data_IF_701864784488
#
_entry.id   IF_701864784488
#
_cell.length_a   1.000
_cell.length_b   1.000
_cell.length_c   1.000
_cell.angle_alpha   90.00
_cell.angle_beta   90.00
_cell.angle_gamma   90.00
#
_symmetry.space_group_name_H-M   'P 1'
#
loop_
_entity.id
_entity.type
_entity.pdbx_description
1 polymer ?
#
# COMPACT_ATOMS: atom_id res chain seq x y z
N UNK A 1 -47.39 -11.25 15.33
CA UNK A 1 -46.06 -11.16 14.55
C UNK A 1 -44.70 -9.77 15.20
N UNK A 2 -43.79 -11.06 15.67
CA UNK A 2 -42.90 -10.12 16.51
C UNK A 2 -41.87 -10.17 15.80
N UNK A 3 -41.59 -9.00 15.54
CA UNK A 3 -40.39 -8.66 14.39
C UNK A 3 -39.12 -8.89 15.33
N UNK A 4 -38.37 -9.94 15.11
CA UNK A 4 -36.92 -10.03 16.17
C UNK A 4 -35.67 -9.10 15.12
N UNK A 5 -34.85 -8.42 15.94
CA UNK A 5 -33.65 -7.65 15.12
C UNK A 5 -32.74 -8.71 15.02
N UNK A 6 -32.65 -8.86 13.68
CA UNK A 6 -31.80 -9.36 13.44
C UNK A 6 -30.22 -8.52 13.14
N UNK A 7 -29.01 -9.63 14.02
CA UNK A 7 -27.89 -9.61 14.35
C UNK A 7 -27.24 -9.40 13.19
N UNK A 8 -26.38 -8.11 13.39
CA UNK A 8 -25.37 -7.76 12.15
C UNK A 8 -24.16 -8.86 12.31
N UNK A 9 -23.91 -9.33 11.73
CA UNK A 9 -22.69 -10.98 11.67
C UNK A 9 -21.53 -9.85 11.93
N UNK A 10 -20.63 -10.25 12.47
CA UNK A 10 -19.17 -9.74 13.19
C UNK A 10 -18.24 -9.85 11.31
N UNK A 11 -17.75 -8.55 11.04
CA UNK A 11 -17.20 -8.90 9.82
C UNK A 11 -15.33 -8.21 10.33
N UNK A 12 -14.63 -10.05 9.20
CA UNK A 12 -13.13 -9.80 9.54
C UNK A 12 -12.77 -7.93 9.11
N UNK A 13 -12.27 -7.36 9.64
CA UNK A 13 -11.38 -6.28 9.54
C UNK A 13 -9.96 -6.69 9.07
N UNK A 14 -9.45 -6.71 7.66
CA UNK A 14 -8.23 -6.74 7.08
C UNK A 14 -7.69 -5.28 7.56
N UNK A 15 -6.47 -4.79 8.11
CA UNK A 15 -6.25 -3.83 7.84
C UNK A 15 -5.13 -3.61 6.78
N UNK A 16 -5.53 -2.28 6.22
CA UNK A 16 -4.37 -2.20 4.53
C UNK A 16 -3.74 -1.59 5.04
N UNK A 17 -2.19 -2.19 4.67
CA UNK A 17 -1.02 -1.10 5.32
C UNK A 17 -0.91 -0.30 4.38
N UNK A 18 -0.20 0.84 5.01
CA UNK A 18 0.33 2.17 4.41
C UNK A 18 1.92 2.39 4.36
N UNK A 19 2.20 3.35 3.45
CA UNK A 19 3.45 3.86 3.14
C UNK A 19 3.46 5.39 3.69
N UNK A 20 3.94 5.63 4.88
CA UNK A 20 3.73 7.18 5.29
C UNK A 20 5.34 8.08 5.04
N UNK A 21 5.28 9.32 4.55
CA UNK A 21 6.33 10.10 4.38
C UNK A 21 6.72 10.45 5.85
N UNK A 22 7.58 10.40 6.21
CA UNK A 22 7.96 11.07 6.97
C UNK A 22 8.55 12.07 7.10
N UNK A 23 9.49 12.47 5.85
CA UNK A 23 10.39 13.61 6.15
C UNK A 23 9.99 14.00 4.31
N UNK A 24 10.57 15.60 4.23
CA UNK A 24 11.00 15.67 2.41
C UNK A 24 9.84 16.48 1.92
N UNK A 25 9.84 16.88 1.26
CA UNK A 25 8.93 17.40 -0.38
C UNK A 25 7.38 16.75 -0.16
N UNK A 26 7.66 15.57 0.46
CA UNK A 26 6.19 14.57 0.05
C UNK A 26 5.60 13.99 1.46
N UNK A 27 6.02 14.86 2.83
CA UNK A 27 5.83 14.82 3.88
C UNK A 27 4.44 14.75 4.35
N UNK A 28 3.58 13.72 5.19
CA UNK A 28 2.73 13.38 5.15
C UNK A 28 1.57 12.76 4.61
N UNK A 29 2.43 12.80 3.24
CA UNK A 29 1.79 11.84 2.21
C UNK A 29 1.32 10.42 2.94
N UNK A 30 0.18 9.92 2.57
CA UNK A 30 0.07 8.26 3.14
C UNK A 30 -0.57 7.63 1.67
N UNK A 31 0.13 6.41 1.03
CA UNK A 31 0.32 5.82 0.08
C UNK A 31 -0.88 4.18 0.88
N UNK A 32 -2.06 3.79 -0.15
CA UNK A 32 -2.39 3.07 0.82
C UNK A 32 -1.60 1.73 0.23
N UNK A 33 -1.17 0.41 0.62
CA UNK A 33 -0.91 -0.72 -0.36
C UNK A 33 -1.96 -1.99 -0.49
N UNK A 34 -3.09 -1.55 -1.49
CA UNK A 34 -4.16 -2.13 -1.62
C UNK A 34 -4.29 -3.33 -2.40
N UNK A 35 -2.47 -3.10 -2.78
CA UNK A 35 -2.57 -4.44 -4.04
C UNK A 35 -1.77 -5.51 -3.64
N UNK A 36 -1.70 -6.44 -3.94
CA UNK A 36 -1.16 -7.78 -3.25
C UNK A 36 0.32 -8.17 -4.12
N UNK A 37 0.48 -7.40 -5.07
CA UNK A 37 1.44 -7.27 -5.49
C UNK A 37 1.49 -6.02 -6.47
N UNK A 38 2.34 -5.68 -6.53
CA UNK A 38 2.38 -4.51 -7.16
C UNK A 38 4.04 -3.46 -7.37
N UNK A 39 4.21 -2.44 -8.31
CA UNK A 39 5.90 -2.12 -8.22
C UNK A 39 5.49 -0.21 -7.33
N UNK A 40 6.71 -0.49 -7.16
CA UNK A 40 6.80 1.41 -6.45
C UNK A 40 8.00 2.34 -7.46
N UNK A 41 7.71 3.25 -7.89
CA UNK A 41 8.90 4.31 -8.54
C UNK A 41 8.18 5.22 -9.07
N UNK A 42 9.28 6.02 -9.48
CA UNK A 42 8.58 7.51 -10.05
C UNK A 42 8.01 7.52 -11.66
N UNK A 43 7.95 6.34 -12.23
CA UNK A 43 7.25 6.48 -13.48
C UNK A 43 5.76 6.44 -12.83
N UNK A 44 4.94 7.10 -13.94
CA UNK A 44 3.86 7.07 -13.72
C UNK A 44 2.69 5.67 -14.20
N UNK A 45 3.41 4.84 -14.82
CA UNK A 45 3.13 3.17 -15.31
C UNK A 45 3.11 1.97 -13.53
N UNK A 46 4.07 2.83 -12.44
CA UNK A 46 4.22 2.07 -11.33
C UNK A 46 2.50 1.81 -10.63
N UNK A 47 2.21 0.74 -10.10
CA UNK A 47 0.93 0.68 -9.20
C UNK A 47 1.23 1.97 -8.41
N UNK A 48 2.22 2.15 -7.54
CA UNK A 48 2.29 2.91 -6.06
C UNK A 48 3.75 4.18 -6.76
N UNK A 49 3.36 4.91 -7.37
CA UNK A 49 3.70 6.59 -7.64
C UNK A 49 4.51 7.20 -6.72
N UNK A 50 5.53 7.61 -6.75
CA UNK A 50 6.21 8.68 -5.62
C UNK A 50 7.24 9.44 -6.42
N UNK A 51 6.39 10.41 -7.02
CA UNK A 51 7.05 11.21 -7.97
C UNK A 51 8.41 12.46 -7.21
N UNK A 52 9.30 11.62 -6.92
CA UNK A 52 10.34 12.40 -6.18
C UNK A 52 11.66 11.75 -7.22
N UNK A 53 12.54 12.86 -7.51
CA UNK A 53 13.66 12.68 -8.99
C UNK A 53 14.94 11.26 -8.47
N UNK A 54 14.40 11.31 -6.98
CA UNK A 54 15.56 10.47 -6.22
C UNK A 54 15.00 8.94 -5.92
N UNK A 55 13.93 8.69 -6.65
CA UNK A 55 13.24 7.58 -6.84
C UNK A 55 13.21 7.40 -7.88
N UNK A 56 14.05 5.88 -8.48
CA UNK A 56 14.15 5.33 -9.51
C UNK A 56 13.26 4.85 -10.40
N UNK A 57 12.82 4.80 -10.97
CA UNK A 57 12.08 4.40 -12.67
C UNK A 57 11.04 3.63 -11.81
N UNK A 58 11.30 2.08 -11.70
CA UNK A 58 10.66 1.65 -11.16
C UNK A 58 11.67 1.10 -9.52
N UNK A 59 11.38 1.06 -8.29
CA UNK A 59 12.41 1.30 -7.47
C UNK A 59 12.20 -0.02 -6.35
N UNK A 60 11.21 -0.63 -6.69
CA UNK A 60 11.06 -2.11 -5.51
C UNK A 60 9.59 -2.39 -5.88
N UNK A 61 9.30 -3.79 -5.55
CA UNK A 61 8.00 -4.50 -6.03
C UNK A 61 7.76 -4.65 -4.63
N UNK A 62 6.45 -4.75 -3.98
CA UNK A 62 5.82 -5.00 -2.95
C UNK A 62 5.02 -6.17 -3.12
N UNK A 63 4.93 -6.95 -2.21
CA UNK A 63 4.27 -8.39 -1.76
C UNK A 63 3.50 -8.08 -0.71
N UNK A 64 2.14 -8.43 -0.56
CA UNK A 64 1.61 -9.21 1.18
C UNK A 64 1.11 -10.74 0.70
N UNK A 65 2.07 -11.24 1.75
CA UNK A 65 2.21 -12.48 1.34
C UNK A 65 1.91 -12.51 3.45
N UNK A 66 0.88 -13.68 3.71
CA UNK A 66 1.06 -14.34 5.25
C UNK A 66 1.34 -13.46 6.09
N UNK A 67 0.67 -12.13 6.01
CA UNK A 67 0.10 -10.84 6.86
C UNK A 67 1.61 -10.03 7.07
N UNK A 68 2.12 -10.25 6.40
CA UNK A 68 3.71 -9.21 5.81
C UNK A 68 3.48 -8.68 4.88
N UNK A 69 4.13 -7.27 4.62
CA UNK A 69 4.50 -6.50 3.47
C UNK A 69 6.10 -7.01 2.91
N UNK A 70 6.45 -7.88 2.04
CA UNK A 70 7.71 -7.68 2.09
C UNK A 70 8.09 -6.24 0.76
N UNK A 71 9.43 -6.23 0.93
CA UNK A 71 9.20 -4.76 -0.22
C UNK A 71 10.82 -5.58 -0.80
N UNK A 72 10.75 -5.70 -2.12
CA UNK A 72 11.81 -5.99 -2.98
C UNK A 72 12.27 -4.97 -3.57
N UNK A 73 13.84 -4.74 -3.48
CA UNK A 73 14.25 -3.64 -4.88
C UNK A 73 14.50 -4.16 -5.49
N UNK A 74 14.97 -3.71 -7.02
CA UNK A 74 14.59 -3.65 -8.14
C UNK A 74 15.97 -3.70 -8.86
N UNK A 75 16.98 -3.29 -8.00
CA UNK A 75 18.28 -2.52 -8.86
C UNK A 75 18.34 -1.37 -8.41
N UNK A 76 17.54 -0.25 -7.34
CA UNK A 76 17.41 1.06 -7.51
C UNK A 76 18.94 1.68 -7.69
N UNK A 77 18.60 2.71 -8.40
CA UNK A 77 19.83 4.04 -8.89
C UNK A 77 19.42 5.38 -8.17
#
# INVERSE_FOLDING_TARGET
MSDQPQVQKAQKIVPVPTLHFSEGALAGRVVRLDRDEATLGRREDNAYVIPDPRVSRVHAEIRKEAGAVIVTDLGSS
#
